data_IF_155587681880
#
_entry.id   IF_155587681880
#
_cell.length_a   1.000
_cell.length_b   1.000
_cell.length_c   1.000
_cell.angle_alpha   90.00
_cell.angle_beta   90.00
_cell.angle_gamma   90.00
#
_symmetry.space_group_name_H-M   'P 1'
#
loop_
_entity.id
_entity.type
_entity.pdbx_description
1 polymer ?
#
# COMPACT_ATOMS: atom_id res chain seq x y z
N UNK A 1 -11.03 -26.09 18.28
CA UNK A 1 -10.33 -25.87 17.67
C UNK A 1 -9.04 -25.82 18.61
N UNK A 2 -7.48 -26.35 18.52
CA UNK A 2 -6.38 -25.85 18.98
C UNK A 2 -5.88 -24.55 18.28
N UNK A 3 -5.47 -23.98 19.09
CA UNK A 3 -4.86 -22.62 18.56
C UNK A 3 -3.19 -23.09 17.89
N UNK A 4 -3.05 -22.77 16.54
CA UNK A 4 -2.31 -22.86 15.50
C UNK A 4 -1.39 -22.27 16.52
N UNK A 5 -1.07 -21.53 16.81
CA UNK A 5 0.27 -21.29 17.77
C UNK A 5 0.41 -21.87 18.98
N UNK A 6 1.48 -22.67 18.44
CA UNK A 6 2.40 -23.87 19.31
C UNK A 6 2.07 -23.23 20.88
N UNK A 7 2.53 -23.92 22.06
CA UNK A 7 2.88 -23.85 23.42
C UNK A 7 4.37 -23.29 23.19
N UNK A 8 4.39 -21.58 23.29
CA UNK A 8 6.03 -20.97 23.47
C UNK A 8 6.86 -21.44 24.70
N UNK A 9 7.56 -22.82 24.36
CA UNK A 9 8.16 -23.31 25.83
C UNK A 9 9.54 -21.64 25.91
N UNK A 10 9.68 -21.78 27.22
CA UNK A 10 10.78 -20.66 27.24
C UNK A 10 12.34 -21.52 27.52
N UNK A 11 12.84 -21.41 26.38
CA UNK A 11 14.14 -22.02 26.47
C UNK A 11 15.15 -21.34 27.57
N UNK A 12 14.99 -20.36 27.94
CA UNK A 12 15.69 -20.10 28.85
C UNK A 12 15.24 -19.02 29.69
N UNK A 13 15.07 -19.22 31.18
CA UNK A 13 14.21 -18.17 31.84
C UNK A 13 15.66 -17.71 32.75
N UNK A 14 16.16 -16.11 32.81
CA UNK A 14 16.43 -15.59 33.92
C UNK A 14 15.98 -14.98 34.17
N UNK A 15 16.24 -14.97 36.08
CA UNK A 15 15.78 -14.14 36.89
C UNK A 15 16.66 -13.17 37.62
N UNK A 16 16.07 -12.23 37.68
CA UNK A 16 16.71 -10.97 38.12
C UNK A 16 16.36 -10.49 40.04
N UNK A 17 17.50 -10.28 40.15
CA UNK A 17 16.74 -10.04 42.04
C UNK A 17 16.82 -8.57 42.09
N UNK A 18 16.84 -7.81 41.15
CA UNK A 18 16.60 -6.95 41.11
C UNK A 18 14.91 -6.42 40.29
N UNK A 19 15.06 -4.26 40.57
CA UNK A 19 13.62 -4.20 39.41
C UNK A 19 13.80 -4.82 37.98
N UNK A 20 13.23 -4.94 37.29
CA UNK A 20 12.57 -5.39 36.20
C UNK A 20 13.52 -4.03 34.96
N UNK A 21 14.36 -4.73 34.46
CA UNK A 21 15.27 -3.95 33.47
C UNK A 21 14.61 -3.31 32.07
N UNK A 22 12.89 -3.09 32.16
CA UNK A 22 12.64 -2.33 31.57
C UNK A 22 12.07 -1.25 31.80
N UNK A 23 12.13 -0.12 30.50
CA UNK A 23 11.79 0.64 30.54
C UNK A 23 10.89 1.24 29.41
N UNK A 24 9.98 2.28 29.65
CA UNK A 24 9.14 2.55 29.30
C UNK A 24 8.81 3.48 28.13
N UNK A 25 9.37 3.97 26.91
CA UNK A 25 9.68 5.35 26.19
C UNK A 25 7.84 5.96 26.21
N UNK A 26 7.13 6.17 26.79
CA UNK A 26 6.03 7.28 26.16
C UNK A 26 6.13 8.53 25.49
N UNK A 27 5.16 8.48 23.84
CA UNK A 27 5.35 9.37 23.26
C UNK A 27 4.21 10.33 23.28
N UNK A 28 4.12 11.18 23.94
CA UNK A 28 3.44 12.40 24.27
C UNK A 28 2.63 11.99 25.19
N UNK A 29 3.32 11.47 26.67
CA UNK A 29 2.35 11.53 27.42
C UNK A 29 1.48 12.47 28.44
N UNK A 30 0.36 11.92 28.79
CA UNK A 30 -0.68 13.19 29.46
C UNK A 30 -1.08 12.16 30.60
N UNK A 31 -1.85 13.21 31.70
CA UNK A 31 -2.30 12.62 32.83
C UNK A 31 -3.36 11.46 32.74
N UNK A 32 -4.37 11.08 31.66
CA UNK A 32 -4.95 9.96 31.73
C UNK A 32 -4.56 9.61 30.89
N UNK A 33 -3.13 9.31 30.12
CA UNK A 33 -2.51 8.77 29.28
C UNK A 33 -0.84 8.25 29.43
N UNK A 34 -0.49 7.89 30.98
CA UNK A 34 0.75 8.08 31.62
C UNK A 34 2.13 6.68 30.70
N UNK A 35 1.23 6.36 29.48
CA UNK A 35 1.93 5.29 28.72
C UNK A 35 2.37 5.72 27.35
N UNK A 36 1.53 7.35 27.14
CA UNK A 36 1.64 8.27 25.97
C UNK A 36 0.63 7.23 24.87
N UNK A 37 1.07 8.04 23.78
CA UNK A 37 -0.27 7.73 22.60
C UNK A 37 0.33 7.28 21.47
N UNK A 38 -0.26 6.43 20.93
CA UNK A 38 0.15 5.66 19.60
C UNK A 38 0.48 7.00 18.53
N UNK A 39 1.46 6.59 17.35
CA UNK A 39 1.57 7.48 16.74
C UNK A 39 0.82 7.30 15.41
N UNK A 40 0.25 6.14 15.75
CA UNK A 40 -1.08 5.41 13.93
C UNK A 40 -2.30 5.81 14.61
N UNK A 41 -2.41 7.49 13.99
CA UNK A 41 -3.32 7.84 14.30
C UNK A 41 -4.80 7.27 13.41
N UNK A 42 -5.88 7.91 13.26
CA UNK A 42 -7.14 7.47 12.94
C UNK A 42 -6.59 7.65 11.11
N UNK A 43 -6.22 8.75 11.23
CA UNK A 43 -6.23 9.98 9.65
C UNK A 43 -4.90 8.51 9.15
N UNK A 44 -3.97 8.51 9.87
CA UNK A 44 -2.57 7.41 9.31
C UNK A 44 -3.96 5.74 8.60
N UNK A 45 -4.65 5.41 9.41
CA UNK A 45 -5.06 4.12 9.15
C UNK A 45 -5.74 4.32 7.97
N UNK A 46 -6.78 5.69 8.21
CA UNK A 46 -7.83 5.63 6.84
C UNK A 46 -7.24 6.01 5.50
N UNK A 47 -5.81 6.49 6.01
CA UNK A 47 -4.79 6.36 4.42
C UNK A 47 -4.24 5.61 4.35
N UNK A 48 -3.95 4.87 4.49
CA UNK A 48 -3.41 3.39 4.35
C UNK A 48 -4.64 2.42 3.89
N UNK A 49 -5.94 2.44 4.40
CA UNK A 49 -6.80 1.60 4.05
C UNK A 49 -7.33 2.30 2.74
N UNK A 50 -7.28 3.67 2.36
CA UNK A 50 -7.56 4.17 1.12
C UNK A 50 -6.48 3.77 -0.27
N UNK A 51 -4.96 3.82 -0.04
CA UNK A 51 -4.01 3.46 -0.70
C UNK A 51 -4.29 1.66 -0.90
N UNK A 52 -4.41 0.81 0.36
CA UNK A 52 -4.97 -0.45 -0.18
C UNK A 52 -5.72 -1.04 -1.37
N UNK A 53 -7.06 0.32 -0.89
CA UNK A 53 -8.25 0.07 -1.89
C UNK A 53 -7.92 0.48 -3.31
N UNK A 54 -7.29 1.52 -3.35
CA UNK A 54 -6.68 2.37 -4.67
C UNK A 54 -5.76 0.81 -5.26
N UNK A 55 -4.84 0.47 -4.86
CA UNK A 55 -4.20 -0.39 -5.40
C UNK A 55 -4.56 -1.49 -5.72
N UNK A 56 -5.24 -2.12 -5.17
CA UNK A 56 -6.49 -3.34 -5.47
C UNK A 56 -7.35 -3.13 -6.98
N UNK A 57 -7.83 -1.87 -6.72
CA UNK A 57 -8.93 -0.93 -7.92
C UNK A 57 -8.11 -1.33 -9.19
N UNK A 58 -6.13 -0.90 -9.20
CA UNK A 58 -5.46 -0.85 -9.96
C UNK A 58 -5.06 -1.88 -10.45
N UNK A 59 -5.12 -3.28 -9.94
CA UNK A 59 -4.78 -4.25 -10.02
C UNK A 59 -5.89 -5.08 -10.93
N UNK A 60 -7.00 -4.78 -10.24
CA UNK A 60 -8.72 -5.19 -11.03
C UNK A 60 -8.47 -4.26 -12.42
N UNK A 61 -8.20 -3.41 -12.48
CA UNK A 61 -8.34 -2.31 -14.14
C UNK A 61 -7.42 -3.11 -14.67
N UNK A 62 -6.15 -3.18 -14.38
CA UNK A 62 -4.91 -3.53 -14.85
C UNK A 62 -5.74 -4.99 -16.16
N UNK A 63 -6.31 -5.82 -15.42
CA UNK A 63 -6.72 -7.13 -16.01
C UNK A 63 -7.76 -6.63 -17.22
N UNK A 64 -8.53 -5.84 -17.32
CA UNK A 64 -9.70 -5.15 -18.10
C UNK A 64 -8.80 -4.35 -19.31
N UNK A 65 -7.84 -3.39 -18.83
CA UNK A 65 -6.76 -2.73 -19.89
C UNK A 65 -5.80 -3.57 -20.55
N UNK A 66 -5.37 -4.90 -20.23
CA UNK A 66 -4.88 -5.72 -20.54
C UNK A 66 -5.34 -6.51 -21.71
N UNK A 67 -6.86 -7.08 -22.01
CA UNK A 67 -7.70 -7.69 -21.95
C UNK A 67 -9.08 -6.64 -22.57
N UNK A 68 -8.87 -5.45 -23.62
CA UNK A 68 -10.35 -4.77 -23.95
C UNK A 68 -11.05 -5.69 -24.89
N UNK A 69 -12.56 -5.20 -24.34
CA UNK A 69 -13.25 -6.28 -24.58
C UNK A 69 -13.51 -5.88 -26.31
N UNK A 70 -13.81 -6.74 -26.67
CA UNK A 70 -14.14 -6.63 -28.46
C UNK A 70 -15.80 -6.30 -28.58
N UNK A 71 -16.21 -6.35 -29.38
CA UNK A 71 -17.91 -6.42 -30.21
C UNK A 71 -17.78 -6.58 -31.45
N UNK A 72 -18.64 -7.44 -31.81
CA UNK A 72 -19.08 -7.58 -33.63
C UNK A 72 -20.58 -7.19 -33.37
N UNK A 73 -20.89 -5.74 -34.45
CA UNK A 73 -22.31 -5.70 -34.51
C UNK A 73 -23.17 -6.24 -36.19
N UNK A 74 -23.99 -7.54 -36.39
CA UNK A 74 -24.71 -7.90 -37.52
C UNK A 74 -23.39 -9.09 -37.66
N UNK A 75 -22.71 -9.82 -36.93
CA UNK A 75 -22.16 -10.84 -37.47
C UNK A 75 -23.39 -11.86 -37.25
N UNK A 76 -23.36 -13.01 -38.36
CA UNK A 76 -23.89 -13.96 -38.05
C UNK A 76 -23.74 -15.17 -36.89
N UNK A 77 -24.59 -15.96 -36.51
CA UNK A 77 -24.07 -16.90 -35.40
C UNK A 77 -22.61 -18.17 -35.90
N UNK A 78 -23.18 -17.71 -37.56
CA UNK A 78 -22.16 -19.08 -37.87
C UNK A 78 -20.48 -18.44 -37.97
N UNK A 79 -20.45 -17.12 -37.64
CA UNK A 79 -19.74 -16.03 -37.57
C UNK A 79 -18.24 -17.03 -36.33
N UNK A 80 -18.64 -17.54 -35.89
CA UNK A 80 -17.89 -17.78 -34.23
C UNK A 80 -18.33 -19.42 -33.93
N UNK A 81 -18.50 -19.95 -35.17
CA UNK A 81 -18.07 -21.53 -35.45
C UNK A 81 -16.69 -22.15 -35.94
N UNK A 82 -16.57 -23.04 -35.56
CA UNK A 82 -15.10 -23.98 -36.08
C UNK A 82 -15.34 -24.56 -37.39
N UNK A 83 -14.75 -24.92 -38.36
CA UNK A 83 -14.89 -25.64 -39.14
C UNK A 83 -15.76 -26.81 -39.54
N UNK A 84 -16.03 -27.00 -38.46
CA UNK A 84 -16.57 -28.69 -38.27
C UNK A 84 -18.34 -28.53 -37.56
N UNK A 85 -18.68 -26.72 -37.36
CA UNK A 85 -19.51 -26.20 -37.11
C UNK A 85 -19.64 -26.49 -35.87
N UNK A 86 -18.83 -26.12 -34.80
CA UNK A 86 -19.33 -26.18 -33.37
C UNK A 86 -18.49 -24.77 -32.82
N UNK A 87 -19.70 -23.89 -31.55
CA UNK A 87 -19.22 -23.14 -31.45
C UNK A 87 -17.85 -22.90 -30.78
N UNK A 88 -17.08 -21.52 -31.05
CA UNK A 88 -15.94 -20.73 -30.91
C UNK A 88 -16.04 -20.84 -29.42
N UNK A 89 -15.16 -21.39 -28.33
CA UNK A 89 -15.22 -20.78 -26.96
C UNK A 89 -15.00 -18.82 -27.09
N UNK A 90 -15.80 -18.29 -26.18
CA UNK A 90 -15.78 -16.90 -26.38
C UNK A 90 -14.15 -16.43 -25.46
N UNK A 91 -13.43 -17.03 -25.12
CA UNK A 91 -11.94 -16.86 -24.77
C UNK A 91 -11.22 -17.25 -25.66
N UNK A 92 -11.55 -17.66 -27.20
CA UNK A 92 -10.22 -18.01 -27.98
C UNK A 92 -10.38 -16.56 -28.81
N UNK A 93 -11.87 -16.19 -29.38
CA UNK A 93 -12.29 -15.38 -29.98
C UNK A 93 -11.31 -13.91 -29.08
N UNK A 94 -11.44 -14.01 -28.16
CA UNK A 94 -11.38 -13.25 -27.33
C UNK A 94 -9.17 -12.67 -27.49
N UNK A 95 -8.92 -13.63 -27.06
CA UNK A 95 -7.37 -13.62 -27.20
C UNK A 95 -6.98 -13.55 -28.30
N UNK A 96 -7.68 -14.10 -29.88
CA UNK A 96 -7.52 -13.98 -31.17
C UNK A 96 -6.66 -12.66 -31.75
N UNK A 97 -5.55 -12.43 -32.32
CA UNK A 97 -5.01 -11.72 -32.56
C UNK A 97 -5.96 -11.23 -34.30
N UNK A 98 -6.57 -12.04 -34.74
CA UNK A 98 -7.16 -11.89 -36.37
C UNK A 98 -8.53 -12.36 -36.12
N UNK A 99 -9.42 -11.77 -36.14
CA UNK A 99 -10.75 -11.93 -36.26
C UNK A 99 -11.11 -11.92 -37.93
N UNK A 100 -11.54 -12.40 -38.75
CA UNK A 100 -12.13 -13.36 -39.81
C UNK A 100 -13.29 -13.15 -39.92
N UNK A 101 -14.17 -12.27 -40.50
CA UNK A 101 -15.80 -12.39 -40.42
C UNK A 101 -16.46 -11.95 -42.14
N UNK A 102 -17.17 -12.93 -41.80
CA UNK A 102 -17.97 -13.11 -43.77
C UNK A 102 -18.91 -11.88 -43.73
N UNK A 103 -19.38 -11.64 -45.07
CA UNK A 103 -20.56 -10.69 -45.08
C UNK A 103 -21.67 -11.72 -44.72
N UNK A 104 -23.26 -10.48 -44.02
CA UNK A 104 -24.12 -11.48 -43.55
C UNK A 104 -24.75 -11.91 -44.72
N UNK A 105 -26.23 -12.57 -44.69
CA UNK A 105 -26.89 -12.94 -45.73
C UNK A 105 -27.01 -11.72 -46.97
N UNK A 106 -27.44 -10.36 -46.30
CA UNK A 106 -27.91 -9.62 -47.10
C UNK A 106 -26.67 -8.94 -47.76
N UNK A 107 -25.17 -9.28 -47.55
CA UNK A 107 -24.10 -9.06 -47.99
C UNK A 107 -23.32 -8.04 -47.72
N UNK A 108 -23.69 -7.23 -46.31
CA UNK A 108 -23.22 -6.33 -45.37
C UNK A 108 -21.77 -6.90 -44.76
N UNK A 109 -21.01 -6.12 -44.25
CA UNK A 109 -20.13 -6.12 -43.47
C UNK A 109 -20.14 -5.86 -42.10
N UNK A 110 -19.96 -7.38 -40.90
CA UNK A 110 -19.93 -6.63 -39.72
C UNK A 110 -19.35 -5.60 -39.30
N UNK A 111 -19.63 -5.15 -38.04
CA UNK A 111 -18.94 -3.87 -37.65
C UNK A 111 -18.57 -4.23 -36.34
N UNK A 112 -16.96 -4.41 -36.43
CA UNK A 112 -16.57 -4.67 -35.27
C UNK A 112 -15.24 -3.50 -34.61
N UNK A 113 -15.58 -3.52 -33.08
CA UNK A 113 -14.95 -2.32 -32.35
C UNK A 113 -14.55 -2.69 -31.10
N UNK A 114 -13.92 -2.03 -30.48
CA UNK A 114 -13.42 -2.17 -29.39
C UNK A 114 -13.62 -0.97 -28.23
N UNK A 115 -14.18 -1.47 -27.20
CA UNK A 115 -14.06 -0.62 -26.37
C UNK A 115 -12.73 0.20 -25.71
N UNK A 116 -13.51 1.50 -25.27
CA UNK A 116 -12.32 2.14 -24.84
C UNK A 116 -11.79 2.04 -23.65
N UNK A 117 -10.03 1.53 -23.71
CA UNK A 117 -9.78 1.47 -22.49
C UNK A 117 -9.51 2.66 -21.54
N UNK A 118 -9.33 2.39 -20.53
CA UNK A 118 -9.33 3.00 -19.27
C UNK A 118 -8.01 3.55 -18.92
N UNK A 119 -7.71 4.99 -18.75
CA UNK A 119 -6.32 5.23 -18.46
C UNK A 119 -6.12 4.97 -16.83
N UNK A 120 -5.49 4.07 -16.45
CA UNK A 120 -4.46 3.94 -15.00
C UNK A 120 -4.05 5.26 -14.78
N UNK A 121 -3.96 6.39 -15.17
CA UNK A 121 -3.31 7.74 -14.59
C UNK A 121 -4.15 7.97 -13.66
N UNK A 122 -5.17 8.21 -13.69
CA UNK A 122 -6.24 8.56 -12.03
C UNK A 122 -6.01 7.72 -11.21
N UNK A 123 -5.69 6.19 -11.09
CA UNK A 123 -5.39 5.93 -9.68
C UNK A 123 -4.39 5.70 -9.46
N UNK A 124 -3.03 5.96 -10.70
CA UNK A 124 -1.74 6.34 -10.35
C UNK A 124 -2.12 7.74 -9.41
N UNK A 125 -2.27 8.93 -9.85
CA UNK A 125 -2.55 10.21 -9.20
C UNK A 125 -3.35 10.22 -8.03
N UNK A 126 -4.39 9.55 -7.80
CA UNK A 126 -5.36 9.17 -6.19
C UNK A 126 -4.14 8.73 -5.56
N UNK A 127 -3.32 7.25 -5.71
CA UNK A 127 -2.43 6.91 -4.85
C UNK A 127 -1.31 7.89 -4.33
N UNK A 128 -0.83 8.77 -5.44
CA UNK A 128 0.32 10.06 -5.12
C UNK A 128 -0.64 10.89 -3.93
N UNK A 129 -1.83 11.20 -4.18
CA UNK A 129 -2.21 12.16 -3.62
C UNK A 129 -2.59 11.78 -1.93
N UNK A 130 -2.89 10.37 -2.01
CA UNK A 130 -3.42 9.81 -0.68
C UNK A 130 -1.51 9.85 0.34
N UNK A 131 -0.39 9.29 -0.25
CA UNK A 131 0.39 9.16 0.00
C UNK A 131 1.24 10.57 0.57
N UNK A 132 0.93 11.72 -0.23
CA UNK A 132 0.93 12.98 0.01
C UNK A 132 0.08 13.27 1.73
N UNK A 133 -1.22 12.72 1.83
CA UNK A 133 -1.85 13.12 3.16
C UNK A 133 -1.05 12.12 3.92
N UNK A 134 -0.82 11.14 3.89
CA UNK A 134 -0.05 10.17 4.96
C UNK A 134 1.30 10.39 4.80
N UNK A 135 2.07 10.90 4.56
CA UNK A 135 3.39 11.80 4.65
C UNK A 135 3.53 12.83 5.75
N UNK A 136 2.23 13.71 5.33
CA UNK A 136 1.75 15.35 6.25
C UNK A 136 1.62 14.58 7.58
N UNK A 137 0.55 13.47 7.97
CA UNK A 137 0.04 13.39 9.04
C UNK A 137 1.18 12.59 9.79
N UNK A 138 2.27 12.03 9.35
CA UNK A 138 3.56 11.35 9.68
C UNK A 138 4.59 11.77 10.47
N UNK A 139 4.53 12.87 9.33
CA UNK A 139 5.70 14.51 9.35
C UNK A 139 6.67 13.88 8.20
N UNK A 140 6.28 12.44 7.63
CA UNK A 140 7.17 12.29 6.67
C UNK A 140 7.97 13.13 5.37
N UNK A 141 8.98 12.91 4.65
CA UNK A 141 9.20 13.61 3.31
C UNK A 141 8.49 12.65 2.81
N UNK A 142 8.01 13.51 1.28
CA UNK A 142 7.17 12.29 0.08
C UNK A 142 8.12 11.50 -0.75
N UNK A 143 9.11 11.70 -0.89
CA UNK A 143 10.50 11.07 -1.19
C UNK A 143 10.85 10.21 -0.34
N UNK A 144 10.82 9.38 0.98
CA UNK A 144 10.88 8.66 1.84
C UNK A 144 10.00 7.58 1.97
N UNK A 145 8.52 8.41 0.89
CA UNK A 145 7.42 7.18 0.63
C UNK A 145 7.98 6.23 -0.93
N UNK A 146 9.13 6.57 -1.38
CA UNK A 146 9.03 6.17 -3.10
C UNK A 146 8.69 7.10 -3.77
N UNK A 147 8.31 7.64 -3.60
CA UNK A 147 7.46 9.11 -5.13
C UNK A 147 8.16 10.09 -5.64
N UNK A 148 8.66 10.08 -6.23
CA UNK A 148 9.44 10.97 -6.81
C UNK A 148 8.91 11.98 -7.47
N UNK A 149 8.99 13.43 -6.94
CA UNK A 149 8.42 14.62 -7.84
C UNK A 149 8.95 14.91 -9.13
N UNK A 150 8.14 15.42 -10.21
CA UNK A 150 8.60 15.76 -11.46
C UNK A 150 9.99 17.25 -11.05
N UNK A 151 9.95 17.76 -10.18
CA UNK A 151 10.74 18.40 -10.06
C UNK A 151 11.53 18.09 -8.49
N UNK A 152 12.57 17.52 -8.40
CA UNK A 152 13.31 17.57 -7.41
C UNK A 152 13.56 18.69 -6.48
N UNK A 153 13.25 18.72 -5.58
CA UNK A 153 13.65 19.78 -4.19
C UNK A 153 15.36 19.74 -4.35
N UNK A 154 15.41 20.93 -3.89
CA UNK A 154 16.77 21.27 -3.57
C UNK A 154 17.11 20.77 -2.31
N UNK A 155 19.15 21.08 -2.21
CA UNK A 155 19.39 19.92 -1.52
C UNK A 155 18.62 20.31 -0.40
N UNK A 156 18.80 21.96 0.09
CA UNK A 156 18.39 22.53 0.84
C UNK A 156 17.07 22.14 1.55
N UNK A 157 15.83 22.16 0.43
CA UNK A 157 14.64 21.73 0.80
C UNK A 157 14.50 20.50 1.56
N UNK A 158 15.28 19.90 0.83
CA UNK A 158 15.37 17.84 1.56
C UNK A 158 15.69 18.12 3.31
N UNK A 159 16.88 18.99 3.24
CA UNK A 159 17.53 19.19 4.69
C UNK A 159 16.81 19.54 5.58
N UNK A 160 16.12 20.65 4.90
CA UNK A 160 15.13 21.56 6.00
C UNK A 160 13.82 20.66 6.67
N UNK A 161 13.54 19.75 5.37
CA UNK A 161 12.72 18.53 5.63
C UNK A 161 13.11 17.34 6.95
N UNK A 162 14.63 17.49 6.88
CA UNK A 162 15.24 16.46 7.56
C UNK A 162 15.52 16.77 8.98
N UNK A 163 15.19 18.05 8.82
CA UNK A 163 15.77 19.06 10.08
C UNK A 163 14.27 18.72 11.04
N UNK A 164 13.34 19.24 10.09
CA UNK A 164 11.48 18.95 11.02
C UNK A 164 11.60 17.84 11.48
N UNK A 165 11.82 16.78 10.92
CA UNK A 165 11.38 15.23 11.32
C UNK A 165 13.02 15.33 12.57
N UNK A 166 13.48 15.72 12.44
CA UNK A 166 14.98 15.55 13.42
C UNK A 166 14.59 16.46 14.72
N UNK A 167 14.20 17.44 14.52
CA UNK A 167 13.16 18.67 15.63
C UNK A 167 12.55 17.71 16.45
N UNK A 168 11.26 17.37 15.18
CA UNK A 168 10.36 16.27 16.51
C UNK A 168 10.92 14.62 17.40
N UNK A 169 11.79 14.75 17.09
CA UNK A 169 12.69 13.52 17.44
C UNK A 169 13.62 14.01 18.62
N UNK A 170 14.17 15.20 18.57
CA UNK A 170 15.28 15.62 19.53
C UNK A 170 14.49 15.93 20.85
N UNK A 171 13.27 16.89 20.51
CA UNK A 171 11.97 16.99 21.70
C UNK A 171 12.22 15.85 22.61
N UNK A 172 12.27 14.97 22.18
CA UNK A 172 11.56 13.44 22.77
C UNK A 172 12.97 12.44 23.39
N UNK A 173 14.16 12.51 22.35
CA UNK A 173 15.51 12.37 22.65
C UNK A 173 15.73 12.90 24.03
N UNK A 174 16.20 13.83 24.79
CA UNK A 174 16.76 14.20 25.47
C UNK A 174 16.26 13.52 27.02
N UNK A 175 14.38 13.45 26.94
CA UNK A 175 13.80 13.11 27.69
C UNK A 175 14.01 11.44 28.41
N UNK A 176 13.95 10.38 27.56
CA UNK A 176 14.19 8.94 27.71
C UNK A 176 16.00 8.99 27.77
N UNK A 177 16.69 9.52 26.83
CA UNK A 177 18.02 9.34 27.52
C UNK A 177 18.72 9.52 28.51
N UNK A 178 17.98 10.56 29.32
CA UNK A 178 18.20 10.94 30.71
C UNK A 178 17.42 9.87 31.60
N UNK A 179 16.30 9.27 30.99
CA UNK A 179 15.65 8.65 32.35
C UNK A 179 16.33 6.81 31.94
N UNK A 180 16.80 7.02 30.72
CA UNK A 180 17.87 5.30 30.73
C UNK A 180 18.86 5.17 31.31
N UNK A 181 19.56 6.81 30.79
CA UNK A 181 20.93 6.93 32.14
C UNK A 181 20.53 7.13 33.48
N UNK A 182 19.69 7.41 34.08
CA UNK A 182 20.13 7.44 35.69
C UNK A 182 19.46 6.13 35.75
N UNK A 183 18.73 5.36 35.42
CA UNK A 183 18.35 3.65 35.74
C UNK A 183 18.88 2.98 36.05
N UNK A 184 20.25 2.84 34.45
CA UNK A 184 21.35 2.13 34.55
C UNK A 184 22.25 2.33 35.50
N UNK A 185 22.17 3.80 35.84
CA UNK A 185 23.84 4.08 36.92
C UNK A 185 22.85 3.74 38.40
N UNK A 186 21.56 4.11 38.35
CA UNK A 186 20.77 3.60 40.35
C UNK A 186 21.05 2.00 39.82
N UNK A 187 20.83 1.45 39.02
CA UNK A 187 21.04 -0.47 38.59
C UNK A 187 22.96 -0.65 38.98
N UNK A 188 23.48 0.28 38.49
CA UNK A 188 24.86 -0.24 38.64
C UNK A 188 25.25 0.43 40.21
N UNK A 189 24.77 1.50 40.76
CA UNK A 189 25.27 1.53 42.40
C UNK A 189 24.52 0.40 42.85
N UNK A 190 23.64 -0.14 42.82
CA UNK A 190 22.52 -1.23 43.98
C UNK A 190 23.60 -2.87 43.80
N UNK A 191 24.15 -2.97 42.42
CA UNK A 191 25.23 -3.87 42.26
C UNK A 191 26.52 -3.79 43.20
N UNK A 192 27.03 -2.79 43.42
CA UNK A 192 27.90 -2.68 45.01
C UNK A 192 27.78 -2.63 45.92
#
# INVERSE_FOLDING_TARGET
SPNAWGSLEAVEVSTFSGPVPVEVLPYQPDEDRPFGKSRITRAVMYNTDAAMRTMLRTEVGAEFYNAPQRYALGADEDAFTDASGNPVPAWTVMLGRLLSLSRDEDGELPQVGQFAQQSMQPNVEQLRSIAQMFASEVSLDVGSLGIVQDNPSSAEAIRARHEELGAKTEGWRPSVLTQVCKRELAHAAAMV
#
